data_IF_449911520375
#
_entry.id   IF_449911520375
#
_cell.length_a   1.000
_cell.length_b   1.000
_cell.length_c   1.000
_cell.angle_alpha   90.00
_cell.angle_beta   90.00
_cell.angle_gamma   90.00
#
_symmetry.space_group_name_H-M   'P 1'
#
loop_
_entity.id
_entity.type
_entity.pdbx_description
1 polymer ?
#
# COMPACT_ATOMS: atom_id res chain seq x y z
N UNK A 1 -17.72 -35.98 -3.55
CA UNK A 1 -16.93 -35.44 -2.25
C UNK A 1 -17.34 -33.74 -2.90
N UNK A 2 -18.43 -32.77 -2.55
CA UNK A 2 -18.79 -31.81 -2.65
C UNK A 2 -17.54 -30.83 -1.65
N UNK A 3 -17.11 -29.82 -2.51
CA UNK A 3 -15.84 -29.24 -1.07
C UNK A 3 -17.00 -28.79 -0.59
N UNK A 4 -16.86 -28.64 0.91
CA UNK A 4 -17.89 -28.14 1.91
C UNK A 4 -17.26 -27.05 1.95
N UNK A 5 -18.59 -26.08 2.29
CA UNK A 5 -18.72 -24.28 2.41
C UNK A 5 -17.41 -23.73 3.24
N UNK A 6 -16.79 -22.49 3.13
CA UNK A 6 -15.85 -21.97 3.24
C UNK A 6 -16.28 -21.91 5.19
N UNK A 7 -15.49 -22.14 5.67
CA UNK A 7 -15.62 -21.66 7.20
C UNK A 7 -15.39 -20.18 7.18
N UNK A 8 -17.27 -19.96 7.71
CA UNK A 8 -16.93 -18.69 8.54
C UNK A 8 -16.52 -18.24 9.32
N UNK A 9 -15.60 -18.85 9.92
CA UNK A 9 -14.98 -18.38 11.36
C UNK A 9 -13.20 -17.56 10.85
N UNK A 10 -12.81 -18.61 9.43
CA UNK A 10 -11.69 -18.30 9.17
C UNK A 10 -11.42 -16.96 8.71
N UNK A 11 -12.25 -17.04 7.55
CA UNK A 11 -13.11 -15.94 7.00
C UNK A 11 -13.20 -14.68 7.57
N UNK A 12 -14.27 -14.24 8.63
CA UNK A 12 -14.44 -13.37 9.56
C UNK A 12 -12.92 -12.82 10.04
N UNK A 13 -12.03 -13.78 10.86
CA UNK A 13 -10.84 -13.73 11.45
C UNK A 13 -9.48 -12.79 10.40
N UNK A 14 -9.71 -13.31 8.96
CA UNK A 14 -8.74 -12.90 8.22
C UNK A 14 -9.36 -11.48 7.60
N UNK A 15 -10.54 -11.28 7.21
CA UNK A 15 -11.25 -10.03 7.77
C UNK A 15 -10.85 -9.02 8.22
N UNK A 16 -10.82 -9.41 9.67
CA UNK A 16 -10.38 -8.52 10.97
C UNK A 16 -9.11 -7.98 10.95
N UNK A 17 -8.18 -8.90 10.44
CA UNK A 17 -6.37 -9.08 10.53
C UNK A 17 -6.14 -7.71 9.28
N UNK A 18 -7.18 -8.55 8.44
CA UNK A 18 -6.90 -7.36 7.39
C UNK A 18 -7.48 -5.60 7.42
N UNK A 19 -8.66 -5.40 7.83
CA UNK A 19 -9.10 -4.34 8.52
C UNK A 19 -8.19 -3.59 9.07
N UNK A 20 -7.71 -4.36 10.25
CA UNK A 20 -6.90 -3.51 10.82
C UNK A 20 -5.41 -3.19 10.21
N UNK A 21 -4.84 -3.95 9.49
CA UNK A 21 -3.58 -3.62 8.84
C UNK A 21 -3.92 -2.75 8.20
N UNK A 22 -4.95 -2.39 7.53
CA UNK A 22 -5.29 -1.49 6.67
C UNK A 22 -5.55 -0.24 7.26
N UNK A 23 -5.87 0.01 8.50
CA UNK A 23 -6.26 1.01 9.22
C UNK A 23 -4.78 1.37 10.01
N UNK A 24 -4.18 0.50 10.23
CA UNK A 24 -2.55 0.99 10.50
C UNK A 24 -1.91 1.92 9.31
N UNK A 25 -2.02 1.23 7.97
CA UNK A 25 -1.99 1.39 6.80
C UNK A 25 -2.23 3.14 6.54
N UNK A 26 -3.28 3.53 6.50
CA UNK A 26 -4.14 4.92 6.33
C UNK A 26 -3.76 5.39 7.30
N UNK A 27 -3.66 5.33 8.79
CA UNK A 27 -3.23 5.65 10.05
C UNK A 27 -1.62 6.40 9.53
N UNK A 28 -1.05 5.37 9.26
CA UNK A 28 0.90 5.49 8.77
C UNK A 28 0.71 6.84 8.09
N UNK A 29 -0.36 6.65 6.94
CA UNK A 29 -0.23 8.19 5.25
C UNK A 29 -0.88 9.05 6.53
N UNK A 30 -0.90 9.49 7.39
CA UNK A 30 -1.43 10.94 8.09
C UNK A 30 -0.16 11.37 8.66
N UNK A 31 0.61 10.35 8.66
CA UNK A 31 2.40 10.91 9.45
C UNK A 31 2.56 11.80 8.71
N UNK A 32 3.50 12.76 8.31
CA UNK A 32 4.72 13.34 7.81
C UNK A 32 5.68 12.64 7.85
N UNK A 33 6.13 12.25 6.73
CA UNK A 33 7.47 11.43 6.74
C UNK A 33 8.55 12.59 6.25
N UNK A 34 9.49 12.17 7.14
CA UNK A 34 11.20 12.63 6.69
C UNK A 34 12.04 12.92 5.57
N UNK A 35 11.66 11.43 4.86
CA UNK A 35 11.86 11.11 3.65
C UNK A 35 11.35 10.55 2.61
N UNK A 36 10.59 10.77 1.61
CA UNK A 36 9.75 10.25 0.74
C UNK A 36 10.10 8.56 0.40
N UNK A 37 9.05 8.35 0.50
CA UNK A 37 9.75 6.59 0.68
C UNK A 37 10.19 5.69 1.46
N UNK A 38 10.11 6.56 2.66
CA UNK A 38 10.10 5.76 4.36
C UNK A 38 9.14 6.06 5.17
N UNK A 39 8.46 4.39 5.48
CA UNK A 39 7.63 3.88 6.13
C UNK A 39 7.74 3.21 7.36
N UNK A 40 7.52 3.70 8.22
CA UNK A 40 6.97 3.41 10.10
C UNK A 40 7.03 1.57 9.86
N UNK A 41 5.91 1.19 9.05
CA UNK A 41 6.02 -0.01 9.26
C UNK A 41 4.62 -0.69 9.75
N UNK A 42 3.84 0.44 10.28
CA UNK A 42 2.77 -0.03 11.26
C UNK A 42 1.76 -1.16 11.42
N UNK A 43 1.61 -1.33 9.69
CA UNK A 43 0.58 -2.43 9.04
C UNK A 43 1.89 -3.67 9.41
N UNK A 44 3.12 -3.61 9.10
CA UNK A 44 3.62 -4.80 8.88
C UNK A 44 3.78 -5.47 10.04
N UNK A 45 3.64 -4.88 11.39
CA UNK A 45 3.31 -5.84 13.11
C UNK A 45 2.29 -6.34 12.70
N UNK A 46 1.03 -6.16 11.96
CA UNK A 46 -0.08 -7.39 11.85
C UNK A 46 0.18 -8.20 11.13
N UNK A 47 0.78 -8.12 9.96
CA UNK A 47 1.52 -9.78 9.08
C UNK A 47 2.59 -10.05 9.98
N UNK A 48 3.39 -9.51 10.21
CA UNK A 48 4.32 -10.55 11.48
C UNK A 48 3.82 -11.39 11.75
N UNK A 49 3.00 -10.70 13.00
CA UNK A 49 2.12 -11.36 14.05
C UNK A 49 1.50 -12.45 13.51
N UNK A 50 0.78 -12.16 12.04
CA UNK A 50 0.21 -13.36 11.48
C UNK A 50 0.95 -14.23 11.00
N UNK A 51 2.26 -13.88 10.67
CA UNK A 51 3.12 -14.82 9.97
C UNK A 51 3.84 -15.95 11.19
N UNK A 52 3.37 -15.50 12.40
CA UNK A 52 4.12 -15.87 13.34
C UNK A 52 3.01 -17.09 14.32
N UNK A 53 2.24 -16.47 14.02
CA UNK A 53 0.91 -17.45 14.87
C UNK A 53 -0.42 -17.97 13.33
N UNK A 54 -0.48 -17.48 12.40
CA UNK A 54 -1.72 -18.24 11.48
C UNK A 54 -0.67 -19.08 10.27
N UNK A 55 0.83 -18.53 10.35
CA UNK A 55 1.91 -18.95 8.95
C UNK A 55 1.28 -18.40 7.45
N UNK A 56 1.91 -18.99 6.81
CA UNK A 56 2.43 -17.73 5.48
C UNK A 56 0.73 -17.51 4.97
N UNK A 57 0.06 -18.72 4.60
CA UNK A 57 -0.69 -18.06 3.59
C UNK A 57 -1.99 -17.27 4.31
N UNK A 58 -2.31 -17.31 5.80
CA UNK A 58 -2.78 -16.18 6.22
C UNK A 58 -2.46 -14.74 6.13
N UNK A 59 -0.80 -14.62 6.82
CA UNK A 59 0.31 -13.48 6.42
C UNK A 59 0.01 -12.78 4.87
N UNK A 60 0.24 -13.96 4.22
CA UNK A 60 0.21 -13.09 2.44
C UNK A 60 -0.75 -12.75 2.07
N UNK A 61 -2.17 -13.46 2.69
CA UNK A 61 -3.58 -12.69 2.60
C UNK A 61 -3.61 -11.40 3.39
N UNK A 62 -3.14 -11.32 4.35
CA UNK A 62 -3.09 -10.02 5.20
C UNK A 62 -2.49 -9.04 4.47
N UNK A 63 -0.66 -9.48 3.94
CA UNK A 63 -0.11 -8.27 3.55
C UNK A 63 -0.29 -8.15 2.29
N UNK A 64 -0.80 -8.99 0.96
CA UNK A 64 -1.57 -8.36 0.16
C UNK A 64 -3.09 -7.75 -0.31
N UNK A 65 -3.96 -8.39 0.56
CA UNK A 65 -5.53 -7.52 0.99
C UNK A 65 -5.47 -6.12 1.85
N UNK A 66 -4.47 -6.10 2.23
CA UNK A 66 -4.58 -4.59 3.02
C UNK A 66 -4.17 -3.83 2.31
N UNK A 67 -3.19 -4.16 1.31
CA UNK A 67 -2.19 -3.07 0.47
C UNK A 67 -3.76 -2.86 -0.90
N UNK A 68 -4.20 -3.66 -1.20
CA UNK A 68 -5.23 -3.63 -2.37
C UNK A 68 -6.24 -2.37 -1.31
N UNK A 69 -6.95 -2.67 -0.26
CA UNK A 69 -8.35 -2.22 0.62
C UNK A 69 -7.49 -0.46 0.76
N UNK A 70 -6.68 -0.62 1.60
CA UNK A 70 -5.61 0.79 1.83
C UNK A 70 -5.53 1.82 0.21
N UNK A 71 -5.19 0.83 -0.92
CA UNK A 71 -5.10 1.54 -1.88
C UNK A 71 -6.45 2.06 -2.31
N UNK A 72 -7.46 1.62 -2.52
CA UNK A 72 -8.80 1.44 -2.92
C UNK A 72 -9.60 2.98 -1.70
N UNK A 73 -9.29 3.01 -0.82
CA UNK A 73 -9.49 3.99 0.28
C UNK A 73 -8.73 5.44 0.05
N UNK A 74 -7.61 5.00 -0.37
CA UNK A 74 -6.80 6.60 -0.70
C UNK A 74 -6.73 6.80 -1.69
N UNK A 75 -7.84 6.44 -2.85
CA UNK A 75 -7.76 6.53 -4.83
C UNK A 75 -6.73 6.64 -4.93
N UNK A 76 -5.44 5.45 -4.51
CA UNK A 76 -4.27 5.46 -5.12
C UNK A 76 -4.32 3.39 -5.72
N UNK A 77 -5.75 3.03 -5.75
CA UNK A 77 -5.50 1.52 -6.25
C UNK A 77 -4.66 1.83 -7.79
N UNK A 78 -3.78 0.63 -8.50
CA UNK A 78 -3.20 0.66 -9.37
C UNK A 78 -2.15 1.76 -10.18
N UNK A 79 -2.21 2.89 -8.93
CA UNK A 79 -0.42 4.09 -9.38
C UNK A 79 0.48 3.33 -8.85
N UNK A 80 1.41 3.70 -9.29
CA UNK A 80 2.84 3.44 -9.30
C UNK A 80 3.37 3.25 -7.74
N UNK A 81 2.85 4.37 -6.97
CA UNK A 81 2.73 3.99 -5.06
C UNK A 81 2.04 2.29 -5.06
N UNK A 82 1.10 1.76 -5.45
CA UNK A 82 0.30 0.77 -5.43
C UNK A 82 1.21 -0.72 -5.70
N UNK A 83 1.56 -0.57 -6.95
CA UNK A 83 2.41 -1.34 -7.60
C UNK A 83 3.61 -1.61 -6.59
N UNK A 84 4.40 -0.41 -6.24
CA UNK A 84 5.74 -0.54 -5.22
C UNK A 84 5.28 -1.37 -3.78
N UNK A 85 4.33 -1.37 -3.05
CA UNK A 85 3.93 -1.37 -1.82
C UNK A 85 3.17 -2.79 -2.04
N UNK A 86 2.50 -3.70 -2.87
CA UNK A 86 1.66 -4.62 -3.59
C UNK A 86 3.04 -5.92 -3.51
N UNK A 87 3.80 -5.48 -4.20
CA UNK A 87 4.87 -6.52 -4.86
C UNK A 87 5.49 -6.51 -3.88
N UNK A 88 6.11 -5.15 -2.97
CA UNK A 88 7.05 -5.48 -2.40
C UNK A 88 6.64 -5.70 -0.86
N UNK A 89 5.45 -5.80 -0.33
CA UNK A 89 4.90 -6.73 0.48
C UNK A 89 4.69 -8.33 0.73
N UNK A 90 4.58 -8.50 -0.82
CA UNK A 90 4.96 -10.28 -0.81
C UNK A 90 5.68 -10.51 -0.75
N UNK A 91 6.77 -10.05 -1.32
CA UNK A 91 8.26 -10.21 -1.19
C UNK A 91 9.12 -10.34 0.36
N UNK A 92 8.57 -9.22 0.71
CA UNK A 92 8.96 -9.45 2.57
C UNK A 92 8.25 -10.37 3.28
N UNK A 93 7.50 -10.95 3.43
CA UNK A 93 6.65 -11.60 3.61
C UNK A 93 6.89 -13.06 3.31
N UNK A 94 7.67 -13.29 2.08
CA UNK A 94 8.27 -14.57 1.57
C UNK A 94 9.52 -14.83 2.54
N UNK A 95 10.36 -13.74 2.20
CA UNK A 95 11.33 -13.66 2.99
C UNK A 95 11.52 -13.88 4.75
N UNK A 96 10.25 -13.03 5.14
CA UNK A 96 10.43 -13.52 6.72
C UNK A 96 9.81 -15.22 6.99
N UNK A 97 8.60 -15.55 6.39
CA UNK A 97 8.67 -16.79 6.03
C UNK A 97 9.81 -17.74 6.13
N UNK A 98 10.22 -18.02 4.63
CA UNK A 98 11.80 -18.52 4.96
C UNK A 98 12.53 -18.56 6.03
N UNK A 99 12.86 -17.11 6.44
CA UNK A 99 13.46 -17.38 7.84
C UNK A 99 12.83 -18.01 8.86
N UNK A 100 11.96 -18.03 9.04
CA UNK A 100 11.31 -18.60 10.31
C UNK A 100 10.77 -20.20 9.80
N UNK A 101 11.12 -20.43 9.02
CA UNK A 101 10.80 -22.23 8.34
C UNK A 101 12.55 -22.70 8.82
N UNK A 102 13.31 -21.99 7.90
CA UNK A 102 14.54 -22.23 8.90
C UNK A 102 14.93 -22.17 9.65
N UNK A 103 14.57 -20.96 11.13
CA UNK A 103 15.07 -21.26 12.44
C UNK A 103 14.20 -22.64 13.07
N UNK A 104 12.81 -22.81 12.55
CA UNK A 104 12.04 -23.90 13.24
C UNK A 104 12.47 -25.58 12.86
N UNK A 105 13.91 -25.64 11.86
CA UNK A 105 14.25 -26.66 11.60
C UNK A 105 15.85 -26.59 12.16
N UNK A 106 15.66 -25.13 12.99
CA UNK A 106 16.98 -25.38 13.98
C UNK A 106 17.18 -25.17 14.70
N UNK A 107 16.34 -25.58 16.13
CA UNK A 107 16.19 -24.82 17.42
C UNK A 107 17.35 -24.67 18.10
N UNK A 108 17.65 -23.73 18.69
CA UNK A 108 18.50 -22.80 19.39
C UNK A 108 19.84 -22.55 18.39
N UNK A 109 19.96 -22.24 17.39
CA UNK A 109 20.40 -21.74 16.70
C UNK A 109 19.58 -20.56 15.28
N UNK A 110 18.30 -20.64 15.88
CA UNK A 110 17.66 -19.78 14.60
C UNK A 110 17.78 -18.82 14.53
N UNK A 111 17.06 -17.59 14.13
CA UNK A 111 16.64 -15.89 13.81
C UNK A 111 16.10 -15.76 15.19
N UNK A 112 15.82 -14.48 15.31
CA UNK A 112 15.08 -13.98 16.72
C UNK A 112 14.18 -13.36 15.98
N UNK A 113 12.76 -13.40 16.13
CA UNK A 113 11.83 -12.39 15.72
C UNK A 113 11.98 -10.72 15.03
N UNK A 114 13.15 -10.24 16.09
CA UNK A 114 14.19 -9.06 15.67
C UNK A 114 14.64 -9.41 14.15
N UNK A 115 15.36 -9.96 14.09
CA UNK A 115 16.29 -10.83 13.11
C UNK A 115 15.36 -10.64 11.68
N UNK A 116 14.18 -11.55 11.64
CA UNK A 116 13.60 -11.75 10.97
C UNK A 116 12.29 -10.60 10.13
N UNK A 117 11.91 -9.93 11.29
CA UNK A 117 11.94 -8.50 10.98
C UNK A 117 12.19 -7.25 10.07
N UNK A 118 13.84 -7.33 10.86
CA UNK A 118 14.64 -6.37 10.42
C UNK A 118 15.25 -6.89 8.50
N UNK A 119 14.71 -8.20 8.36
CA UNK A 119 15.46 -9.19 7.04
C UNK A 119 13.91 -8.36 6.27
N UNK A 120 12.79 -8.56 6.94
CA UNK A 120 11.50 -8.15 6.56
C UNK A 120 11.82 -7.10 5.67
N UNK A 121 12.20 -6.03 6.12
CA UNK A 121 12.01 -4.56 6.13
C UNK A 121 13.12 -4.38 4.96
N UNK A 122 14.39 -4.87 5.24
CA UNK A 122 15.36 -4.98 4.58
C UNK A 122 14.54 -5.36 2.89
N UNK A 123 14.13 -6.67 3.01
CA UNK A 123 13.13 -7.35 1.68
C UNK A 123 12.80 -6.17 0.88
N UNK A 124 11.81 -6.03 1.77
CA UNK A 124 10.63 -4.62 1.50
C UNK A 124 11.17 -3.54 0.58
N UNK A 125 12.39 -2.90 1.08
CA UNK A 125 13.13 -1.62 0.71
C UNK A 125 13.88 -2.22 -0.60
N UNK A 126 14.31 -3.54 -0.66
CA UNK A 126 14.94 -3.71 -1.97
C UNK A 126 14.19 -4.29 -2.79
N UNK A 127 12.91 -4.88 -2.61
CA UNK A 127 12.02 -4.84 -3.54
C UNK A 127 11.23 -3.87 -4.32
N UNK A 128 10.96 -2.52 -3.33
CA UNK A 128 10.31 -1.39 -3.48
C UNK A 128 11.79 -0.68 -4.22
N UNK A 129 12.85 -0.55 -4.09
CA UNK A 129 13.89 0.17 -4.95
C UNK A 129 14.09 -0.66 -6.21
N UNK A 130 13.80 -1.89 -6.23
CA UNK A 130 14.24 -2.49 -7.81
C UNK A 130 13.12 -2.46 -8.79
N UNK A 131 11.48 -2.80 -7.81
CA UNK A 131 10.75 -2.37 -8.77
C UNK A 131 10.83 -1.02 -9.24
N UNK A 132 10.80 0.24 -8.36
CA UNK A 132 11.17 1.36 -9.19
C UNK A 132 12.19 1.57 -9.85
N UNK A 133 13.24 1.09 -10.27
CA UNK A 133 14.49 0.73 -10.91
C UNK A 133 13.67 -0.04 -12.35
N UNK A 134 12.90 -1.27 -12.14
CA UNK A 134 12.29 -2.15 -13.64
C UNK A 134 11.54 -1.35 -14.28
N UNK A 135 9.98 -0.73 -13.40
CA UNK A 135 8.80 0.18 -13.58
C UNK A 135 9.02 1.38 -13.98
N UNK A 136 9.52 1.89 -13.60
CA UNK A 136 9.53 3.62 -13.52
C UNK A 136 10.60 4.00 -14.18
N UNK A 137 12.09 4.38 -13.25
CA UNK A 137 13.29 5.20 -13.57
C UNK A 137 14.60 4.18 -14.20
N UNK A 138 14.37 2.88 -14.70
CA UNK A 138 15.18 2.11 -15.46
C UNK A 138 16.54 3.02 -15.94
N UNK A 139 17.38 4.06 -14.47
CA UNK A 139 18.44 4.19 -14.55
C UNK A 139 19.00 4.31 -13.60
N UNK A 140 20.40 3.10 -13.34
CA UNK A 140 21.50 3.28 -12.10
C UNK A 140 21.35 3.50 -10.68
N UNK A 141 21.79 4.81 -11.01
CA UNK A 141 21.10 6.00 -10.07
C UNK A 141 20.41 6.25 -9.14
N UNK A 142 19.65 5.25 -9.65
CA UNK A 142 18.19 5.33 -8.29
C UNK A 142 18.83 4.29 -7.48
N UNK A 143 19.80 3.37 -7.24
CA UNK A 143 20.41 2.42 -6.29
C UNK A 143 21.50 3.67 -5.36
N UNK A 144 21.42 4.58 -5.79
CA UNK A 144 22.12 5.94 -4.93
C UNK A 144 20.82 5.91 -3.40
N UNK A 145 19.64 5.44 -3.52
CA UNK A 145 18.87 5.44 -2.49
C UNK A 145 18.93 4.40 -1.46
N UNK A 146 19.64 2.67 -2.08
CA UNK A 146 19.72 1.81 -0.92
C UNK A 146 20.44 2.00 0.37
N UNK A 147 22.00 2.64 0.65
CA UNK A 147 22.03 2.82 1.73
C UNK A 147 20.94 3.63 2.76
N UNK A 148 20.36 4.55 2.33
CA UNK A 148 19.46 4.96 3.17
C UNK A 148 17.97 4.16 3.63
N UNK A 149 17.63 3.37 2.72
CA UNK A 149 17.02 2.99 3.00
C UNK A 149 16.87 1.80 3.72
N UNK A 150 18.21 1.13 3.58
CA UNK A 150 18.70 0.05 4.39
C UNK A 150 18.33 0.53 5.55
N UNK A 151 19.78 1.80 6.41
CA UNK A 151 19.31 2.19 7.09
C UNK A 151 18.42 2.13 8.15
N UNK A 152 17.35 3.02 7.31
CA UNK A 152 15.72 2.78 7.80
C UNK A 152 14.89 1.59 7.97
N UNK A 153 15.18 0.83 6.99
CA UNK A 153 14.62 -0.89 7.06
C UNK A 153 14.86 -1.31 8.29
N UNK A 154 16.28 -0.99 8.54
CA UNK A 154 17.59 -1.83 10.02
C UNK A 154 16.22 -0.93 11.10
N UNK A 155 15.97 0.35 11.18
CA UNK A 155 15.51 0.97 12.14
C UNK A 155 13.85 0.30 12.42
N UNK A 156 13.04 0.75 11.18
CA UNK A 156 11.63 0.46 11.39
C UNK A 156 11.42 -1.38 11.51
N UNK A 157 12.38 -2.15 10.91
CA UNK A 157 12.20 -3.52 10.89
C UNK A 157 12.43 -3.58 12.65
N UNK A 158 13.57 -3.34 13.09
CA UNK A 158 13.69 -3.50 14.79
C UNK A 158 12.49 -2.94 15.28
N UNK A 159 11.96 -1.34 14.87
CA UNK A 159 10.71 -0.87 16.05
C UNK A 159 9.61 -1.69 15.73
N UNK A 160 9.10 -2.48 14.44
CA UNK A 160 7.75 -3.42 14.37
C UNK A 160 8.23 -4.77 14.83
N UNK A 161 9.28 -5.26 14.88
CA UNK A 161 9.75 -6.35 16.03
C UNK A 161 9.31 -6.12 17.23
N UNK A 162 9.58 -5.32 18.15
CA UNK A 162 9.74 -4.77 19.50
C UNK A 162 8.08 -5.31 20.06
N UNK A 163 7.25 -4.30 19.02
CA UNK A 163 5.77 -4.36 19.08
C UNK A 163 5.16 -5.96 18.93
N UNK A 164 5.95 -6.09 17.91
CA UNK A 164 5.44 -7.88 17.51
C UNK A 164 5.49 -8.43 18.86
N UNK A 165 6.88 -8.65 19.48
CA UNK A 165 7.22 -9.30 20.77
C UNK A 165 5.89 -9.03 21.38
N UNK A 166 5.66 -7.63 21.91
CA UNK A 166 4.92 -7.75 22.74
C UNK A 166 3.78 -8.01 22.62
N UNK A 167 3.33 -8.20 21.17
CA UNK A 167 1.58 -8.76 21.39
C UNK A 167 1.95 -10.14 21.21
N UNK A 168 2.69 -10.47 20.59
CA UNK A 168 2.63 -12.03 21.12
C UNK A 168 2.79 -12.76 22.43
N UNK A 169 3.29 -11.66 23.38
CA UNK A 169 3.60 -12.16 24.96
C UNK A 169 1.74 -12.23 25.31
N UNK A 170 1.32 -11.82 24.92
CA UNK A 170 -0.38 -11.01 25.04
C UNK A 170 -1.05 -12.04 24.13
N UNK A 171 -1.30 -13.45 24.16
CA UNK A 171 -2.27 -14.46 23.42
C UNK A 171 -3.58 -13.71 23.28
N UNK A 172 -3.93 -13.19 24.78
CA UNK A 172 -5.88 -12.35 24.42
C UNK A 172 -5.93 -11.10 23.63
N UNK A 173 -4.57 -10.35 23.48
CA UNK A 173 -4.63 -9.40 22.77
C UNK A 173 -4.84 -9.31 21.21
N UNK A 174 -3.99 -10.54 21.17
CA UNK A 174 -4.66 -11.11 19.51
C UNK A 174 -6.08 -11.29 19.17
N UNK A 175 -6.06 -11.97 20.12
CA UNK A 175 -7.98 -12.55 20.16
C UNK A 175 -9.02 -11.21 20.10
N UNK A 176 -8.74 -10.38 20.79
CA UNK A 176 -9.84 -8.86 20.78
C UNK A 176 -9.13 -7.99 20.18
N UNK A 177 -8.23 -7.88 19.06
CA UNK A 177 -7.84 -6.87 17.93
C UNK A 177 -8.67 -7.22 17.03
N UNK A 178 -9.39 -8.62 17.28
CA UNK A 178 -10.86 -8.65 16.05
C UNK A 178 -11.41 -7.94 16.29
N UNK A 179 -11.90 -6.93 15.87
CA UNK A 179 -13.28 -6.01 16.05
C UNK A 179 -14.07 -6.90 15.25
N UNK A 180 -15.31 -7.24 16.39
CA UNK A 180 -16.33 -7.49 15.58
C UNK A 180 -16.64 -6.78 14.23
N UNK A 181 -17.12 -7.96 13.77
CA UNK A 181 -17.35 -7.30 12.12
C UNK A 181 -18.82 -7.23 12.24
N UNK A 182 -19.02 -6.09 12.97
CA UNK A 182 -20.52 -5.58 13.06
C UNK A 182 -20.91 -4.98 11.94
N UNK A 183 -21.63 -5.64 10.61
CA UNK A 183 -22.26 -5.48 9.51
C UNK A 183 -22.37 -4.02 9.53
N UNK A 184 -21.33 -3.21 9.38
CA UNK A 184 -21.04 -1.36 9.21
C UNK A 184 -21.60 -1.53 7.65
N UNK A 185 -22.34 -0.42 7.66
CA UNK A 185 -23.27 0.09 6.39
C UNK A 185 -21.99 0.10 5.28
N UNK A 186 -22.16 -0.76 4.10
CA UNK A 186 -21.51 0.15 3.20
C UNK A 186 -21.53 1.58 2.61
N UNK A 187 -20.64 2.41 3.04
CA UNK A 187 -21.26 3.73 1.95
C UNK A 187 -21.71 3.61 0.82
N UNK A 188 -22.91 4.42 0.99
CA UNK A 188 -23.26 4.53 -0.62
C UNK A 188 -22.85 4.31 -1.52
N UNK A 189 -22.67 3.76 -2.61
CA UNK A 189 -22.01 3.30 -3.36
C UNK A 189 -21.71 5.31 -4.62
N UNK A 190 -20.55 5.11 -4.67
CA UNK A 190 -20.70 6.35 -5.75
C UNK A 190 -20.99 5.99 -6.92
N UNK A 191 -21.76 7.21 -7.72
CA UNK A 191 -21.92 6.75 -9.14
C UNK A 191 -20.94 6.29 -9.95
N UNK A 192 -20.83 4.92 -10.47
CA UNK A 192 -20.28 4.94 -11.65
C UNK A 192 -19.80 5.69 -13.21
N UNK A 193 -19.45 6.68 -13.40
CA UNK A 193 -18.94 7.56 -14.63
C UNK A 193 -19.41 6.86 -15.32
N UNK A 194 -19.47 5.59 -15.71
CA UNK A 194 -19.63 4.64 -16.67
C UNK A 194 -20.36 3.10 -16.73
N UNK A 195 -21.53 3.21 -16.00
CA UNK A 195 -22.20 1.71 -15.53
C UNK A 195 -22.54 1.05 -16.39
N UNK A 196 -22.13 1.36 -17.55
CA UNK A 196 -22.51 0.48 -19.12
C UNK A 196 -21.19 -0.53 -19.00
N UNK A 197 -20.18 -0.24 -18.63
CA UNK A 197 -19.08 -0.93 -19.11
C UNK A 197 -19.01 -1.77 -17.46
N UNK A 198 -18.20 -3.32 -17.53
CA UNK A 198 -18.49 -3.79 -16.24
C UNK A 198 -17.08 -3.86 -15.67
N UNK A 199 -16.65 -3.77 -14.56
CA UNK A 199 -15.64 -3.31 -13.60
C UNK A 199 -14.66 -3.84 -13.68
N UNK A 200 -14.74 -5.60 -14.36
CA UNK A 200 -13.73 -6.28 -14.84
C UNK A 200 -12.78 -6.07 -16.06
N UNK A 201 -13.81 -5.45 -17.42
CA UNK A 201 -13.34 -4.72 -18.62
C UNK A 201 -12.22 -3.05 -17.97
N UNK A 202 -13.08 -2.66 -17.12
CA UNK A 202 -12.16 -1.45 -16.31
C UNK A 202 -10.81 -1.53 -15.89
N UNK A 203 -10.80 -2.82 -15.09
CA UNK A 203 -9.62 -3.26 -14.64
C UNK A 203 -8.45 -3.54 -15.48
N UNK A 204 -9.07 -4.38 -16.73
CA UNK A 204 -8.37 -5.21 -17.56
C UNK A 204 -7.34 -3.71 -18.32
N UNK A 205 -8.23 -2.97 -18.89
CA UNK A 205 -7.99 -2.19 -19.28
C UNK A 205 -6.98 -1.33 -19.16
N UNK A 206 -7.05 -0.60 -18.07
CA UNK A 206 -6.07 -0.05 -16.83
C UNK A 206 -4.86 -1.05 -16.53
N UNK A 207 -4.68 -2.51 -16.23
CA UNK A 207 -4.03 -3.20 -16.45
C UNK A 207 -2.73 -3.33 -17.40
N UNK A 208 -3.71 -3.22 -19.02
CA UNK A 208 -3.54 -3.32 -20.45
C UNK A 208 -2.48 -1.76 -20.56
N UNK A 209 -3.16 -0.72 -20.13
CA UNK A 209 -2.52 1.02 -20.19
C UNK A 209 -1.20 1.05 -19.33
N UNK A 210 -1.44 0.08 -18.10
CA UNK A 210 -0.45 0.01 -16.78
C UNK A 210 1.28 -0.30 -17.78
N UNK A 211 0.66 -1.63 -18.26
CA UNK A 211 2.04 -2.76 -19.18
C UNK A 211 2.39 -1.78 -20.05
N UNK A 212 1.29 -1.31 -21.26
CA UNK A 212 2.10 -0.44 -22.47
C UNK A 212 2.83 0.75 -22.01
N UNK A 213 2.55 1.30 -20.78
CA UNK A 213 3.27 2.26 -20.37
C UNK A 213 4.89 2.45 -19.52
N UNK A 214 4.60 0.95 -18.72
CA UNK A 214 5.86 0.43 -18.62
C UNK A 214 6.92 -0.34 -19.84
N UNK A 215 6.47 -0.68 -20.71
CA UNK A 215 7.30 -1.34 -21.91
C UNK A 215 7.50 -0.65 -23.03
N UNK A 216 6.58 0.80 -23.37
CA UNK A 216 6.87 1.68 -24.69
C UNK A 216 8.18 2.55 -23.85
N UNK A 217 8.91 2.28 -25.31
CA UNK A 217 10.16 3.49 -25.06
C UNK A 217 10.27 4.82 -25.85
N UNK A 218 9.53 4.86 -26.64
CA UNK A 218 9.17 5.82 -27.33
C UNK A 218 8.68 7.40 -27.15
N UNK A 219 9.51 8.36 -26.94
CA UNK A 219 8.48 9.59 -26.09
C UNK A 219 7.69 10.24 -26.61
N UNK A 220 7.40 9.80 -27.91
CA UNK A 220 5.85 10.12 -28.19
C UNK A 220 4.39 9.35 -28.24
N UNK A 221 5.20 8.25 -27.23
CA UNK A 221 3.75 7.38 -27.65
C UNK A 221 3.27 8.03 -26.21
N UNK A 222 3.79 8.83 -24.87
CA UNK A 222 3.08 9.11 -23.58
C UNK A 222 2.34 9.98 -23.88
N UNK A 223 2.50 11.15 -24.30
CA UNK A 223 1.83 12.31 -25.12
C UNK A 223 0.23 11.58 -25.82
N UNK A 224 0.60 10.44 -26.72
CA UNK A 224 -0.05 9.88 -27.89
C UNK A 224 -1.47 9.08 -26.30
N UNK A 225 -0.77 8.37 -25.43
CA UNK A 225 -1.79 7.70 -24.44
C UNK A 225 -2.74 8.94 -23.32
N UNK A 226 -1.88 9.96 -23.36
CA UNK A 226 -2.30 10.91 -22.30
C UNK A 226 -3.30 11.60 -22.99
N UNK A 227 -3.48 12.20 -24.83
CA UNK A 227 -4.38 12.04 -25.43
C UNK A 227 -5.74 11.03 -25.22
N UNK A 228 -5.50 9.80 -25.50
CA UNK A 228 -6.23 8.95 -25.36
C UNK A 228 -6.96 8.61 -23.68
N UNK A 229 -6.37 8.63 -23.57
CA UNK A 229 -6.98 9.27 -21.64
C UNK A 229 -7.76 10.73 -21.57
N UNK A 230 -7.18 11.93 -21.99
CA UNK A 230 -8.26 13.01 -22.20
C UNK A 230 -9.48 13.05 -23.19
N UNK A 231 -9.30 12.33 -24.01
CA UNK A 231 -10.36 11.93 -24.84
C UNK A 231 -11.51 10.88 -24.32
N UNK A 232 -11.24 10.27 -23.87
CA UNK A 232 -12.03 9.17 -22.98
C UNK A 232 -12.67 10.23 -21.97
N UNK A 233 -11.95 10.69 -21.12
CA UNK A 233 -12.68 11.93 -19.84
C UNK A 233 -13.44 12.75 -21.29
N UNK A 234 -13.13 13.28 -22.08
CA UNK A 234 -14.14 14.06 -22.68
C UNK A 234 -15.12 13.53 -23.30
N UNK A 235 -15.07 12.30 -23.97
CA UNK A 235 -16.05 11.36 -24.32
C UNK A 235 -17.22 10.65 -23.19
N UNK A 236 -16.56 11.00 -21.97
CA UNK A 236 -17.42 10.42 -21.02
C UNK A 236 -18.03 11.47 -20.35
N UNK A 237 -18.02 12.41 -20.80
CA UNK A 237 -18.64 14.18 -20.43
C UNK A 237 -17.84 14.37 -18.56
N UNK A 238 -16.74 13.83 -18.31
CA UNK A 238 -16.57 14.05 -16.64
C UNK A 238 -16.66 15.18 -15.91
N UNK A 239 -17.35 15.73 -15.08
CA UNK A 239 -17.30 16.59 -14.75
C UNK A 239 -15.72 17.65 -14.23
N UNK A 240 -15.31 19.16 -14.75
CA UNK A 240 -14.76 19.73 -14.45
C UNK A 240 -13.80 19.83 -12.86
N UNK A 241 -14.77 19.42 -11.67
CA UNK A 241 -14.06 18.98 -10.68
C UNK A 241 -13.18 17.87 -10.63
N UNK A 242 -13.43 17.04 -11.55
CA UNK A 242 -12.66 15.92 -11.56
C UNK A 242 -11.37 16.35 -12.60
N UNK A 243 -11.15 16.70 -13.09
CA UNK A 243 -9.95 17.18 -14.07
C UNK A 243 -9.01 18.25 -13.31
N UNK A 244 -9.79 19.52 -12.06
CA UNK A 244 -9.26 19.33 -11.15
C UNK A 244 -8.18 18.63 -10.18
N UNK A 245 -9.37 17.36 -9.62
CA UNK A 245 -8.60 16.30 -9.12
C UNK A 245 -7.52 15.75 -9.63
N UNK A 246 -7.67 15.34 -11.10
CA UNK A 246 -6.60 15.05 -11.61
C UNK A 246 -4.95 15.37 -11.69
N UNK A 247 -5.37 17.08 -11.51
CA UNK A 247 -4.13 17.91 -11.81
C UNK A 247 -3.53 18.16 -10.44
N UNK A 248 -4.22 17.93 -8.91
CA UNK A 248 -4.09 17.59 -8.33
C UNK A 248 -3.48 16.61 -7.87
N UNK A 249 -3.69 15.24 -8.35
CA UNK A 249 -2.86 14.01 -8.09
C UNK A 249 -1.96 14.06 -8.75
N UNK A 250 -1.70 14.63 -10.05
CA UNK A 250 -0.50 14.39 -10.51
C UNK A 250 0.43 15.45 -10.19
N UNK A 251 0.25 16.79 -9.66
CA UNK A 251 1.04 17.43 -8.78
C UNK A 251 1.51 16.90 -7.57
N UNK A 252 1.08 15.78 -6.81
CA UNK A 252 1.39 14.90 -5.65
C UNK A 252 2.36 13.79 -6.13
N UNK A 253 2.21 13.71 -7.35
CA UNK A 253 3.28 12.90 -8.17
C UNK A 253 4.41 13.74 -8.60
N UNK A 254 4.47 14.98 -8.85
CA UNK A 254 5.12 15.62 -9.65
C UNK A 254 6.87 15.70 -9.31
N UNK A 255 7.11 15.59 -7.56
CA UNK A 255 8.16 15.09 -7.45
C UNK A 255 8.74 13.95 -7.74
N UNK A 256 8.18 12.73 -7.98
CA UNK A 256 8.81 11.04 -8.29
C UNK A 256 8.75 11.25 -9.71
N UNK A 257 8.40 12.08 -10.57
CA UNK A 257 8.34 12.42 -11.46
C UNK A 257 9.77 12.60 -12.41
N UNK A 258 9.85 14.67 -11.29
CA UNK A 258 10.82 15.16 -11.28
C UNK A 258 12.03 14.50 -10.77
N UNK A 259 12.19 13.65 -9.91
CA UNK A 259 13.19 13.13 -9.63
C UNK A 259 13.70 11.75 -10.31
N UNK A 260 12.92 11.71 -11.44
CA UNK A 260 12.65 10.43 -12.57
C UNK A 260 13.07 11.01 -13.92
N UNK A 261 13.17 12.54 -14.11
CA UNK A 261 13.62 13.25 -14.96
C UNK A 261 15.16 13.94 -14.46
N UNK A 262 15.28 13.71 -13.71
CA UNK A 262 17.13 14.32 -13.33
C UNK A 262 18.07 13.24 -12.71
N UNK A 263 17.57 12.38 -12.79
CA UNK A 263 18.30 11.42 -12.43
C UNK A 263 19.31 11.08 -13.54
N UNK A 264 18.36 10.15 -14.74
CA UNK A 264 19.03 10.59 -16.55
C UNK A 264 19.85 12.13 -16.57
N UNK A 265 19.23 12.86 -16.60
CA UNK A 265 19.54 14.23 -16.95
C UNK A 265 20.96 14.36 -16.64
N UNK A 266 21.29 14.24 -15.33
CA UNK A 266 22.52 14.45 -14.36
C UNK A 266 23.25 13.18 -14.74
N UNK A 267 23.02 11.98 -14.84
CA UNK A 267 23.87 11.11 -14.16
C UNK A 267 24.01 9.73 -15.34
N UNK A 268 23.56 10.47 -16.44
CA UNK A 268 24.10 10.10 -18.15
C UNK A 268 24.86 10.27 -18.73
N UNK A 269 26.32 10.01 -19.16
CA UNK A 269 27.67 10.52 -19.49
C UNK A 269 27.42 11.09 -20.59
N UNK A 270 28.08 11.99 -21.04
CA UNK A 270 27.88 12.77 -22.43
C UNK A 270 28.77 12.01 -23.78
N UNK A 271 28.34 11.13 -23.97
CA UNK A 271 28.90 10.45 -25.11
C UNK A 271 29.31 11.36 -26.52
N UNK A 272 28.95 12.72 -26.31
CA UNK A 272 29.08 13.60 -27.24
C UNK A 272 28.22 14.08 -27.96
N UNK A 273 27.27 13.67 -27.97
CA UNK A 273 25.67 14.79 -28.25
C UNK A 273 25.33 15.53 -27.06
N UNK A 274 25.52 16.31 -27.05
CA UNK A 274 25.62 17.49 -26.00
C UNK A 274 24.62 18.31 -25.93
N UNK A 275 23.38 18.79 -25.83
CA UNK A 275 22.12 19.65 -25.78
C UNK A 275 22.92 21.15 -24.21
N UNK A 276 23.63 22.15 -24.94
CA UNK A 276 23.65 23.00 -24.30
C UNK A 276 22.55 24.13 -23.72
N UNK A 277 22.23 24.23 -22.38
CA UNK A 277 21.59 25.05 -21.83
C UNK A 277 21.70 25.72 -20.47
N UNK A 278 22.61 27.21 -21.09
CA UNK A 278 22.77 27.94 -20.76
C UNK A 278 24.31 27.75 -20.06
N UNK A 279 25.09 27.74 -18.91
CA UNK A 279 26.21 27.16 -18.67
C UNK A 279 26.04 25.84 -18.57
N UNK A 280 24.88 25.27 -18.42
CA UNK A 280 25.16 23.55 -18.12
C UNK A 280 24.99 22.79 -19.82
N UNK A 281 25.81 21.73 -19.81
CA UNK A 281 25.69 20.97 -20.73
C UNK A 281 25.10 19.51 -20.43
N UNK A 282 23.81 19.47 -21.25
CA UNK A 282 23.30 18.08 -20.77
C UNK A 282 23.71 17.11 -22.09
N UNK A 283 23.78 15.66 -21.31
CA UNK A 283 23.48 14.44 -22.51
C UNK A 283 22.17 14.03 -22.90
N UNK A 284 21.88 14.37 -24.69
CA UNK A 284 20.56 14.21 -24.88
C UNK A 284 20.13 13.12 -24.70
N UNK A 285 20.77 11.90 -24.53
CA UNK A 285 20.18 10.75 -24.40
C UNK A 285 19.74 10.74 -22.77
N UNK A 286 20.24 11.52 -21.87
CA UNK A 286 19.46 12.03 -20.65
C UNK A 286 18.50 12.47 -20.48
N UNK A 287 18.06 13.58 -21.18
CA UNK A 287 17.37 14.35 -21.44
C UNK A 287 16.12 13.19 -22.33
N UNK A 288 15.90 12.80 -23.24
CA UNK A 288 15.05 11.98 -23.57
C UNK A 288 14.76 10.74 -22.60
N UNK A 289 15.62 10.17 -22.14
CA UNK A 289 15.32 9.08 -21.13
C UNK A 289 14.49 9.65 -20.08
N UNK A 290 15.08 10.86 -19.27
CA UNK A 290 14.29 11.66 -18.31
C UNK A 290 12.72 12.00 -18.13
N UNK A 291 12.83 12.36 -19.65
CA UNK A 291 11.23 12.82 -20.25
C UNK A 291 10.68 11.43 -20.20
N UNK A 292 10.79 10.51 -21.13
CA UNK A 292 10.02 9.18 -20.75
C UNK A 292 9.62 9.06 -19.76
N UNK A 293 10.78 8.99 -18.68
CA UNK A 293 10.46 7.86 -16.81
C UNK A 293 9.47 9.13 -16.15
N UNK A 294 9.84 10.31 -16.28
CA UNK A 294 8.90 11.72 -16.43
C UNK A 294 7.44 10.97 -16.54
N UNK A 295 6.91 11.04 -17.85
CA UNK A 295 6.06 11.25 -18.41
C UNK A 295 5.11 9.45 -17.95
N UNK A 296 5.89 8.61 -18.28
CA UNK A 296 5.54 7.17 -17.72
C UNK A 296 4.97 6.99 -16.37
N UNK A 297 5.49 7.78 -15.32
CA UNK A 297 4.78 7.99 -13.94
C UNK A 297 3.41 8.68 -13.80
N UNK A 298 3.43 9.83 -14.77
CA UNK A 298 2.46 10.59 -15.02
C UNK A 298 1.19 9.86 -15.69
N UNK A 299 1.66 8.92 -16.75
CA UNK A 299 0.41 8.73 -17.25
C UNK A 299 -0.05 7.12 -16.49
N UNK A 300 0.97 6.24 -15.74
CA UNK A 300 0.28 5.27 -14.86
C UNK A 300 -0.64 6.26 -13.49
N UNK A 301 0.05 7.07 -13.24
CA UNK A 301 -0.69 7.92 -12.27
C UNK A 301 -1.61 8.72 -12.71
N UNK A 302 -1.99 8.68 -13.78
CA UNK A 302 -2.96 8.96 -14.32
C UNK A 302 -4.72 7.97 -14.89
N UNK A 303 -3.70 7.11 -15.60
CA UNK A 303 -4.48 5.32 -15.34
C UNK A 303 -4.99 5.39 -14.26
N UNK A 304 -4.33 5.06 -13.29
CA UNK A 304 -4.88 4.61 -11.80
C UNK A 304 -5.68 6.08 -11.54
N UNK A 305 -5.28 6.63 -11.33
CA UNK A 305 -6.44 7.90 -11.04
C UNK A 305 -8.26 7.69 -11.69
N UNK A 306 -8.43 7.61 -13.18
CA UNK A 306 -9.22 7.13 -13.69
C UNK A 306 -10.49 6.37 -13.84
N UNK A 307 -9.81 4.83 -12.95
CA UNK A 307 -10.03 3.81 -12.58
C UNK A 307 -10.44 3.66 -11.44
N UNK A 308 -10.03 4.76 -10.49
CA UNK A 308 -10.49 4.74 -9.20
C UNK A 308 -11.95 5.69 -9.28
N UNK A 309 -11.81 6.68 -10.58
CA UNK A 309 -12.95 7.42 -10.85
C UNK A 309 -14.64 6.83 -11.53
N UNK A 310 -13.90 6.04 -12.88
CA UNK A 310 -14.76 5.80 -13.36
C UNK A 310 -15.49 4.01 -12.73
N UNK A 311 -14.40 3.49 -12.04
CA UNK A 311 -15.55 2.05 -11.08
C UNK A 311 -15.34 2.68 -9.50
N UNK A 312 -16.09 1.92 -8.93
CA UNK A 312 -16.55 2.32 -7.38
C UNK A 312 -15.55 1.20 -6.46
N UNK A 313 -15.24 1.72 -5.39
CA UNK A 313 -14.13 0.58 -4.59
C UNK A 313 -15.09 -0.75 -4.35
N UNK A 314 -16.20 -0.89 -3.95
CA UNK A 314 -17.09 -2.17 -4.17
C UNK A 314 -16.78 -2.68 -5.15
N UNK A 315 -17.14 -1.82 -6.73
CA UNK A 315 -17.16 -2.94 -7.93
C UNK A 315 -15.93 -3.10 -8.35
N UNK A 316 -14.66 -2.70 -7.34
CA UNK A 316 -13.51 -2.93 -8.27
C UNK A 316 -13.27 -4.13 -7.15
N UNK A 317 -13.70 -4.56 -5.41
CA UNK A 317 -13.45 -5.19 -4.52
C UNK A 317 -14.44 -6.53 -5.39
N UNK A 318 -15.49 -6.51 -5.95
CA UNK A 318 -16.16 -7.67 -6.96
C UNK A 318 -15.54 -8.18 -8.00
N UNK A 319 -14.65 -7.30 -8.70
CA UNK A 319 -14.00 -7.28 -10.09
C UNK A 319 -12.54 -8.27 -9.55
N UNK A 320 -12.34 -7.63 -8.77
CA UNK A 320 -10.94 -8.70 -8.07
C UNK A 320 -11.21 -9.92 -7.32
N UNK A 321 -12.41 -9.97 -6.57
CA UNK A 321 -12.97 -11.48 -6.27
C UNK A 321 -13.44 -12.37 -7.43
N UNK A 322 -13.85 -11.70 -8.71
CA UNK A 322 -14.14 -12.58 -9.73
C UNK A 322 -12.99 -13.02 -10.63
N UNK A 323 -12.01 -12.17 -10.92
CA UNK A 323 -10.66 -12.08 -11.60
C UNK A 323 -9.77 -13.06 -10.75
N UNK A 324 -10.14 -13.22 -9.44
CA UNK A 324 -9.24 -14.51 -8.39
C UNK A 324 -9.54 -16.00 -8.44
N UNK A 325 -11.60 -15.98 -8.50
CA UNK A 325 -11.75 -17.40 -9.23
C UNK A 325 -11.06 -18.59 -9.67
N UNK A 326 -10.19 -18.35 -11.11
CA UNK A 326 -9.61 -19.07 -11.54
C UNK A 326 -8.43 -19.67 -11.24
N UNK A 327 -7.31 -18.65 -10.15
CA UNK A 327 -6.52 -18.79 -9.11
C UNK A 327 -6.85 -20.18 -8.31
N UNK A 328 -8.39 -19.65 -7.73
CA UNK A 328 -8.96 -20.96 -6.83
C UNK A 328 -8.66 -22.69 -6.91
N UNK A 329 -7.95 -23.09 -8.37
CA UNK A 329 -7.30 -24.24 -8.76
C UNK A 329 -6.05 -24.30 -8.16
N UNK A 330 -5.64 -23.55 -7.78
CA UNK A 330 -3.99 -23.32 -7.12
C UNK A 330 -3.84 -23.00 -6.31
N UNK A 331 -5.38 -23.21 -5.49
CA UNK A 331 -5.45 -23.05 -3.47
C UNK A 331 -5.74 -21.58 -3.82
N UNK A 332 -5.77 -20.82 -4.58
CA UNK A 332 -6.32 -19.57 -3.64
C UNK A 332 -7.44 -19.32 -3.63
N UNK A 333 -7.96 -18.63 -2.15
CA UNK A 333 -9.26 -18.51 -1.97
C UNK A 333 -9.88 -17.54 -2.52
N UNK A 334 -10.32 -17.05 -3.90
CA UNK A 334 -10.89 -16.54 -4.47
C UNK A 334 -12.04 -15.66 -4.21
N UNK A 335 -13.18 -16.74 -3.38
CA UNK A 335 -14.49 -16.12 -2.78
C UNK A 335 -14.17 -14.90 -1.46
N UNK A 336 -13.59 -15.90 -0.75
CA UNK A 336 -13.06 -15.34 0.57
C UNK A 336 -11.99 -13.78 0.39
N UNK A 337 -11.32 -13.54 -0.79
CA UNK A 337 -10.99 -12.51 -0.90
C UNK A 337 -11.89 -11.40 -1.49
N UNK A 338 -12.62 -11.59 -1.86
CA UNK A 338 -13.92 -10.67 -2.07
C UNK A 338 -14.73 -10.42 -0.78
N UNK A 339 -15.07 -11.33 -0.06
CA UNK A 339 -15.87 -10.80 0.88
C UNK A 339 -14.73 -10.45 2.31
N UNK A 340 -13.82 -10.61 2.07
CA UNK A 340 -12.38 -9.97 3.03
C UNK A 340 -12.27 -8.33 2.91
N UNK A 341 -12.13 -8.49 1.79
CA UNK A 341 -12.27 -6.63 0.77
C UNK A 341 -13.83 -5.90 1.36
N UNK A 342 -14.82 -6.46 0.94
CA UNK A 342 -15.85 -5.80 1.14
C UNK A 342 -16.49 -5.48 2.32
N UNK A 343 -15.75 -6.46 3.74
CA UNK A 343 -15.88 -6.36 4.95
C UNK A 343 -15.11 -5.53 5.65
N UNK A 344 -13.84 -5.46 5.16
CA UNK A 344 -12.50 -4.68 5.53
C UNK A 344 -13.09 -2.79 5.03
N UNK A 345 -13.47 -3.00 4.00
CA UNK A 345 -14.10 -1.26 3.18
C UNK A 345 -15.53 -1.09 4.28
N UNK A 346 -16.30 -1.56 4.64
CA UNK A 346 -17.52 -1.32 5.97
C UNK A 346 -17.46 -0.87 6.89
N UNK A 347 -15.77 -1.94 7.37
CA UNK A 347 -15.34 -1.06 8.74
C UNK A 347 -14.73 0.37 8.96
N UNK A 348 -14.16 0.38 8.01
CA UNK A 348 -13.19 1.70 8.14
C UNK A 348 -13.37 3.24 8.55
N UNK A 349 -14.85 3.74 7.83
CA UNK A 349 -15.40 4.73 8.25
C UNK A 349 -15.44 4.45 10.26
N UNK A 350 -15.90 3.56 10.84
CA UNK A 350 -16.38 3.58 12.25
C UNK A 350 -15.04 3.33 12.88
N UNK A 351 -13.65 2.42 11.92
CA UNK A 351 -12.45 2.32 12.88
C UNK A 351 -12.13 4.05 12.51
N UNK A 352 -11.96 4.97 11.79
CA UNK A 352 -11.00 5.82 11.27
C UNK A 352 -11.51 7.08 12.96
N UNK A 353 -12.95 6.50 13.01
CA UNK A 353 -13.74 7.41 14.15
C UNK A 353 -12.88 7.40 15.57
N UNK A 354 -12.84 5.90 15.72
CA UNK A 354 -11.91 5.35 17.14
C UNK A 354 -10.46 5.76 16.99
N UNK A 355 -9.65 5.30 15.96
CA UNK A 355 -8.61 5.76 15.60
C UNK A 355 -8.48 7.24 16.47
N UNK A 356 -9.26 8.34 15.69
CA UNK A 356 -9.31 9.62 16.05
C UNK A 356 -9.75 10.05 17.70
N UNK A 357 -10.34 9.09 18.16
CA UNK A 357 -10.97 9.77 19.38
C UNK A 357 -9.72 8.80 20.27
N UNK A 358 -9.39 7.81 20.21
CA UNK A 358 -7.89 7.41 20.92
C UNK A 358 -6.76 8.35 20.65
N UNK A 359 -6.50 8.87 19.63
CA UNK A 359 -5.38 10.04 19.44
C UNK A 359 -6.13 11.42 20.32
N UNK A 360 -7.15 12.07 20.35
CA UNK A 360 -7.77 12.78 20.96
C UNK A 360 -7.51 12.39 22.71
N UNK A 361 -7.72 10.88 23.25
CA UNK A 361 -7.42 10.49 24.25
C UNK A 361 -5.86 10.98 25.14
N UNK A 362 -5.28 10.79 24.11
CA UNK A 362 -3.40 10.33 24.14
C UNK A 362 -3.36 11.80 24.43
N UNK A 363 -3.80 12.63 23.55
CA UNK A 363 -3.18 14.05 23.55
C UNK A 363 -3.71 14.86 25.22
N UNK A 364 -5.07 14.07 25.59
CA UNK A 364 -5.71 14.86 26.32
C UNK A 364 -5.09 14.53 27.82
N UNK A 365 -4.57 13.05 27.57
CA UNK A 365 -3.37 12.78 28.80
C UNK A 365 -1.70 13.04 29.15
N UNK A 366 -1.62 14.72 28.30
CA UNK A 366 -0.55 14.88 28.34
C UNK A 366 0.60 14.54 27.61
N UNK A 367 0.50 13.34 26.56
CA UNK A 367 1.19 13.26 25.49
C UNK A 367 2.24 14.02 24.63
N UNK A 368 2.11 15.08 25.09
CA UNK A 368 2.30 16.71 24.27
C UNK A 368 3.79 17.03 24.80
N UNK A 369 4.19 16.69 25.85
CA UNK A 369 5.31 17.61 27.00
C UNK A 369 6.44 16.97 26.29
N UNK A 370 6.70 16.08 25.71
CA UNK A 370 7.87 15.35 25.40
C UNK A 370 8.68 15.09 23.71
N UNK A 371 9.71 15.53 23.64
CA UNK A 371 10.48 15.37 22.24
C UNK A 371 9.76 14.59 21.10
N UNK A 372 9.79 15.22 19.67
CA UNK A 372 9.59 14.92 18.67
C UNK A 372 9.30 13.30 18.82
N UNK A 373 10.37 12.43 18.81
CA UNK A 373 10.28 11.08 18.73
C UNK A 373 9.28 10.02 19.94
N UNK A 374 9.68 10.67 21.09
CA UNK A 374 8.52 10.37 22.01
C UNK A 374 7.12 10.83 21.91
N UNK A 375 6.46 11.45 21.34
CA UNK A 375 5.38 11.74 20.28
C UNK A 375 5.20 11.25 19.39
N UNK A 376 5.92 10.21 18.50
CA UNK A 376 5.31 9.52 17.49
C UNK A 376 5.07 7.95 18.25
N UNK A 377 6.23 7.68 19.01
CA UNK A 377 6.02 6.29 19.35
C UNK A 377 4.90 6.10 20.53
N UNK A 378 4.63 7.45 21.36
CA UNK A 378 3.01 7.32 22.19
C UNK A 378 1.81 7.34 21.56
N UNK A 379 2.24 7.94 20.37
CA UNK A 379 0.57 8.46 19.34
C UNK A 379 0.47 7.42 19.11
N UNK A 380 1.75 6.44 18.05
CA UNK A 380 1.39 5.22 17.34
C UNK A 380 1.02 4.06 19.13
N UNK A 381 1.34 4.08 19.84
CA UNK A 381 1.60 2.83 20.81
C UNK A 381 -0.17 3.14 21.61
N UNK A 382 -0.57 4.61 21.66
CA UNK A 382 -1.79 4.87 22.06
C UNK A 382 -3.06 4.28 21.29
N UNK A 383 -2.69 4.76 19.98
CA UNK A 383 -3.85 4.63 18.78
C UNK A 383 -3.39 2.77 18.81
N UNK A 384 -2.07 2.22 18.53
CA UNK A 384 -2.68 1.02 18.93
C UNK A 384 -2.96 0.01 19.74
N UNK A 385 -2.68 0.77 21.01
CA UNK A 385 -3.65 -0.02 22.37
C UNK A 385 -5.75 0.78 22.32
N UNK A 386 -5.52 1.76 21.68
CA UNK A 386 -6.98 2.22 22.08
C UNK A 386 -7.79 1.21 20.85
N UNK A 387 -6.75 1.05 19.54
CA UNK A 387 -7.62 0.15 18.43
C UNK A 387 -7.51 -1.15 18.88
N UNK A 388 -7.19 -1.86 20.10
CA UNK A 388 -7.58 -3.06 20.38
C UNK A 388 -8.26 -3.44 21.97
N UNK A 389 -9.06 -2.73 22.00
CA UNK A 389 -9.59 -2.37 22.81
C UNK A 389 -11.29 -2.80 22.44
N UNK A 390 -11.88 -4.05 22.99
CA UNK A 390 -13.29 -4.37 22.45
C UNK A 390 -14.04 -2.56 22.45
N UNK A 391 -15.10 -2.78 21.35
CA UNK A 391 -16.20 -1.47 21.27
C UNK A 391 -17.17 -1.37 22.72
N UNK A 392 -17.57 -2.51 23.39
CA UNK A 392 -18.20 -2.19 24.30
C UNK A 392 -17.77 -1.26 25.88
N UNK A 393 -16.25 -1.25 25.48
CA UNK A 393 -15.07 -0.43 27.07
C UNK A 393 -15.36 1.08 26.43
N UNK A 394 -15.38 1.72 25.35
CA UNK A 394 -15.67 2.82 25.34
C UNK A 394 -16.97 3.27 25.18
N UNK A 395 -18.16 2.86 25.04
CA UNK A 395 -19.23 3.37 25.70
C UNK A 395 -19.39 3.09 27.29
N UNK A 396 -19.10 2.17 28.14
CA UNK A 396 -19.12 2.57 29.17
C UNK A 396 -17.76 3.51 29.80
N UNK A 397 -17.26 4.12 29.29
CA UNK A 397 -16.22 4.97 29.63
C UNK A 397 -16.70 6.51 28.86
N UNK A 398 -17.15 6.62 27.78
CA UNK A 398 -18.11 7.70 27.32
C UNK A 398 -19.49 7.84 28.11
N UNK A 399 -20.09 6.37 28.57
CA UNK A 399 -20.93 7.25 29.61
C UNK A 399 -21.04 7.52 30.74
N UNK A 400 -19.30 7.42 31.54
CA UNK A 400 -19.04 7.62 32.79
C UNK A 400 -18.27 9.08 32.95
N UNK A 401 -18.39 9.77 31.74
CA UNK A 401 -17.59 10.72 31.95
C UNK A 401 -18.51 11.92 31.35
#
# INVERSE_FOLDING_TARGET
MTPSSADPSGARRSAALVATACVLQVAESFIPHPVPGVRLGLANIVTLVTLAELGFAAALEVALLRTVVASLVLGSFLTPGFLLSFFSAAASTAVMWVLLSVSARFPGKGFSIVGVSVAGALAHNASQLGLAYLLLIRHESIFYFAPWLALSGLVTGWLTALVAAEVLRRPDAFSLALPGVAGAAVPAPRRSYAPAVPAELKLALACAALLAAVFLRHPLAFPALGAGLLALMAATRLPAAEYASLLRKLRGLSWLAAVSFLFPLFFTPAGGDLVQAGPFEFARAGLLSGSVFAARILVMGWTGFLLNVYASPAELADAIGRLCRPFGRLGFPAERTGAVIGLAWGELPAFTARARAAAAAAVARGGWRGAPLRWSVGLAAGVIAGMCVPGEAVSAETAAA
#
